data_IF_819921095611
#
_entry.id   IF_819921095611
#
_cell.length_a   1.000
_cell.length_b   1.000
_cell.length_c   1.000
_cell.angle_alpha   90.00
_cell.angle_beta   90.00
_cell.angle_gamma   90.00
#
_symmetry.space_group_name_H-M   'P 1'
#
loop_
_entity.id
_entity.type
_entity.pdbx_description
1 polymer ?
#
# COMPACT_ATOMS: atom_id res chain seq x y z
N UNK A 1 -28.07 -13.69 10.26
CA UNK A 1 -26.21 -14.69 11.29
C UNK A 1 -25.13 -13.47 10.50
N UNK A 2 -23.79 -13.87 11.24
CA UNK A 2 -23.00 -13.06 10.73
C UNK A 2 -22.46 -13.05 9.40
N UNK A 3 -22.91 -14.80 9.10
CA UNK A 3 -22.23 -15.12 7.61
C UNK A 3 -23.30 -14.17 6.77
N UNK A 4 -24.70 -14.04 6.64
CA UNK A 4 -25.59 -13.18 5.96
C UNK A 4 -25.20 -11.60 5.53
N UNK A 5 -24.87 -11.09 6.89
CA UNK A 5 -24.03 -9.73 7.01
C UNK A 5 -22.98 -9.47 6.40
N UNK A 6 -21.95 -10.56 5.98
CA UNK A 6 -20.78 -10.55 5.22
C UNK A 6 -20.94 -10.61 3.52
N UNK A 7 -22.04 -11.63 3.51
CA UNK A 7 -22.56 -11.60 2.29
C UNK A 7 -23.39 -10.77 1.35
N UNK A 8 -24.29 -9.84 2.68
CA UNK A 8 -25.28 -8.56 1.83
C UNK A 8 -24.05 -7.28 1.64
N UNK A 9 -22.93 -7.02 2.58
CA UNK A 9 -21.80 -5.79 2.75
C UNK A 9 -20.93 -5.83 1.45
N UNK A 10 -20.63 -7.23 1.15
CA UNK A 10 -19.22 -7.22 0.19
C UNK A 10 -19.62 -6.81 -1.68
N UNK A 11 -18.56 -6.26 -2.12
CA UNK A 11 -19.21 -6.15 -3.98
C UNK A 11 -19.78 -7.59 -3.88
N UNK A 12 -20.35 -7.71 -5.58
CA UNK A 12 -20.52 -8.73 -6.10
C UNK A 12 -19.92 -9.94 -6.43
N UNK A 13 -18.51 -9.08 -6.88
CA UNK A 13 -17.69 -9.72 -7.78
C UNK A 13 -16.96 -10.64 -6.20
N UNK A 14 -16.73 -10.00 -5.33
CA UNK A 14 -16.41 -10.90 -3.97
C UNK A 14 -16.92 -11.61 -3.47
N UNK A 15 -18.27 -11.45 -3.95
CA UNK A 15 -19.41 -12.40 -2.74
C UNK A 15 -19.06 -14.23 -3.73
N UNK A 16 -19.61 -13.58 -5.42
CA UNK A 16 -19.12 -14.73 -6.48
C UNK A 16 -18.06 -15.51 -6.13
N UNK A 17 -16.77 -15.02 -5.21
CA UNK A 17 -15.63 -15.62 -5.28
C UNK A 17 -15.20 -15.95 -4.02
N UNK A 18 -16.47 -16.09 -2.94
CA UNK A 18 -15.98 -16.68 -1.66
C UNK A 18 -16.96 -17.07 -1.16
N UNK A 19 -18.20 -17.40 -1.89
CA UNK A 19 -19.30 -17.96 -1.86
C UNK A 19 -19.49 -19.85 -1.65
N UNK A 20 -19.14 -20.71 -0.83
CA UNK A 20 -19.48 -22.12 -0.82
C UNK A 20 -20.26 -22.46 0.09
N UNK A 21 -21.09 -23.75 -0.37
CA UNK A 21 -22.09 -24.31 0.36
C UNK A 21 -21.82 -25.01 1.80
N UNK A 22 -22.48 -24.69 2.91
CA UNK A 22 -22.09 -25.10 4.28
C UNK A 22 -21.13 -24.16 4.74
N UNK A 23 -21.02 -22.99 4.32
CA UNK A 23 -19.97 -22.14 4.92
C UNK A 23 -20.06 -21.61 6.02
N UNK A 24 -19.58 -21.06 7.09
CA UNK A 24 -19.71 -20.61 8.43
C UNK A 24 -19.02 -19.22 8.43
N UNK A 25 -19.20 -17.89 9.09
CA UNK A 25 -18.92 -16.65 8.48
C UNK A 25 -16.96 -16.85 8.91
N UNK A 26 -16.73 -17.41 9.62
CA UNK A 26 -15.14 -17.36 10.08
C UNK A 26 -14.58 -17.89 8.47
N UNK A 27 -14.98 -18.62 8.03
CA UNK A 27 -14.90 -18.81 6.89
C UNK A 27 -14.65 -18.05 5.65
N UNK A 28 -15.91 -17.32 5.43
CA UNK A 28 -15.99 -16.09 4.43
C UNK A 28 -15.46 -15.61 4.75
N UNK A 29 -15.25 -15.35 6.40
CA UNK A 29 -14.09 -14.25 6.80
C UNK A 29 -12.49 -14.30 5.89
N UNK A 30 -12.37 -15.51 6.50
CA UNK A 30 -10.68 -15.78 5.91
C UNK A 30 -10.22 -15.92 4.47
N UNK A 31 -11.66 -16.21 3.74
CA UNK A 31 -11.37 -16.13 2.43
C UNK A 31 -11.31 -14.70 1.75
N UNK A 32 -12.01 -13.87 2.20
CA UNK A 32 -11.90 -12.56 2.29
C UNK A 32 -10.41 -12.12 2.50
N UNK A 33 -10.18 -12.16 3.61
CA UNK A 33 -8.37 -11.91 4.39
C UNK A 33 -7.63 -12.62 2.86
N UNK A 34 -7.82 -13.67 2.57
CA UNK A 34 -6.63 -14.17 2.32
C UNK A 34 -6.85 -13.80 0.66
N UNK A 35 -7.48 -13.13 -0.23
CA UNK A 35 -7.88 -12.49 -0.98
C UNK A 35 -7.05 -11.19 -0.70
N UNK A 36 -6.88 -10.19 0.34
CA UNK A 36 -6.71 -8.90 0.43
C UNK A 36 -5.26 -8.98 0.70
N UNK A 37 -5.07 -10.46 1.78
CA UNK A 37 -3.32 -10.70 1.95
C UNK A 37 -2.57 -11.14 0.88
N UNK A 38 -3.20 -12.14 -0.18
CA UNK A 38 -2.28 -12.60 -1.50
C UNK A 38 -1.95 -11.47 -2.01
N UNK A 39 -2.78 -10.26 -2.54
CA UNK A 39 -2.20 -9.02 -2.65
C UNK A 39 -1.61 -8.21 -2.28
N UNK A 40 -0.85 -8.76 -0.75
CA UNK A 40 -0.44 -7.62 0.02
C UNK A 40 1.20 -7.49 -0.40
N UNK A 41 1.31 -8.62 -0.95
CA UNK A 41 3.20 -8.78 -2.18
C UNK A 41 2.88 -7.68 -3.34
N UNK A 42 1.98 -7.77 -4.14
CA UNK A 42 1.65 -6.87 -5.21
C UNK A 42 1.68 -5.79 -4.83
N UNK A 43 0.90 -5.43 -3.73
CA UNK A 43 0.66 -3.93 -3.49
C UNK A 43 1.78 -3.44 -2.85
N UNK A 44 3.03 -4.14 -2.13
CA UNK A 44 4.28 -3.84 -1.25
C UNK A 44 4.99 -3.80 -2.53
N UNK A 45 5.12 -4.34 -3.53
CA UNK A 45 5.64 -4.02 -4.74
C UNK A 45 5.73 -2.59 -5.45
N UNK A 46 3.96 -3.04 -5.82
CA UNK A 46 3.44 -1.48 -6.43
C UNK A 46 3.83 0.20 -5.39
N UNK A 47 3.61 -0.28 -4.34
CA UNK A 47 3.94 1.15 -3.23
C UNK A 47 5.71 1.13 -3.03
N UNK A 48 6.52 0.45 -3.40
CA UNK A 48 7.92 -0.07 -3.60
C UNK A 48 8.15 1.08 -4.96
N UNK A 49 7.91 0.69 -6.03
CA UNK A 49 7.97 1.33 -7.47
C UNK A 49 7.24 2.74 -7.17
N UNK A 50 6.22 2.92 -6.53
CA UNK A 50 5.95 4.40 -6.06
C UNK A 50 7.04 5.24 -5.58
N UNK A 51 7.32 4.59 -4.32
CA UNK A 51 8.55 5.18 -3.52
C UNK A 51 9.77 5.41 -4.13
N UNK A 52 10.41 4.49 -4.97
CA UNK A 52 11.27 4.60 -5.62
C UNK A 52 11.22 5.93 -7.01
N UNK A 53 10.07 5.81 -7.38
CA UNK A 53 10.09 6.74 -8.66
C UNK A 53 9.58 7.87 -8.37
N UNK A 54 9.03 8.55 -6.94
CA UNK A 54 8.78 9.82 -6.23
C UNK A 54 9.64 10.38 -6.63
N UNK A 55 9.62 11.85 -7.61
CA UNK A 55 10.87 12.69 -7.43
C UNK A 55 9.92 14.04 -7.21
N UNK A 56 10.95 14.82 -6.55
CA UNK A 56 10.32 16.43 -5.99
C UNK A 56 9.95 17.49 -7.10
N UNK A 57 10.31 17.01 -8.20
CA UNK A 57 9.69 17.79 -9.74
C UNK A 57 8.10 17.61 -9.68
N UNK A 58 7.48 16.17 -8.77
CA UNK A 58 6.15 16.12 -9.62
C UNK A 58 5.35 16.82 -8.30
N UNK A 59 5.68 17.48 -7.67
CA UNK A 59 5.19 18.11 -6.53
C UNK A 59 5.13 19.83 -6.84
N UNK A 60 5.02 20.56 -5.82
CA UNK A 60 4.88 22.03 -5.82
C UNK A 60 5.95 22.46 -5.03
N UNK A 61 6.70 21.96 -4.21
CA UNK A 61 7.31 22.04 -3.26
C UNK A 61 8.21 21.24 -2.12
N UNK A 62 8.69 21.48 -1.34
CA UNK A 62 9.38 20.55 -0.89
C UNK A 62 8.20 19.62 0.18
N UNK A 63 7.87 20.24 1.10
CA UNK A 63 6.89 19.84 2.39
C UNK A 63 5.90 18.88 1.84
N UNK A 64 5.01 18.71 0.47
CA UNK A 64 4.26 17.82 -0.69
C UNK A 64 5.04 16.88 -1.04
N UNK A 65 6.08 16.71 -1.11
CA UNK A 65 7.15 15.65 -1.72
C UNK A 65 7.45 14.55 -0.61
N UNK A 66 8.05 15.95 0.86
CA UNK A 66 8.66 15.32 1.70
C UNK A 66 7.40 14.62 2.66
N UNK A 67 5.56 14.95 2.29
CA UNK A 67 4.66 14.45 2.89
C UNK A 67 4.42 13.22 1.85
N UNK A 68 4.44 12.95 0.67
CA UNK A 68 4.46 12.08 0.23
C UNK A 68 5.44 10.78 0.37
N UNK A 69 6.10 11.18 0.20
CA UNK A 69 7.34 10.11 0.73
C UNK A 69 7.16 9.53 2.10
N UNK A 70 6.79 10.30 3.05
CA UNK A 70 6.50 9.67 4.68
C UNK A 70 5.37 8.86 4.32
N UNK A 71 4.36 9.46 3.42
CA UNK A 71 3.08 8.38 3.47
C UNK A 71 3.31 7.08 2.74
N UNK A 72 3.96 6.72 1.79
CA UNK A 72 4.32 5.59 0.89
C UNK A 72 5.18 4.71 2.22
N UNK A 73 6.17 5.50 2.96
CA UNK A 73 6.97 4.53 3.80
C UNK A 73 5.99 4.24 4.96
N UNK A 74 4.63 4.62 5.42
CA UNK A 74 3.87 4.33 6.38
C UNK A 74 3.30 3.40 5.75
N UNK A 75 2.68 3.27 4.48
CA UNK A 75 1.65 1.91 3.91
C UNK A 75 2.65 0.79 3.47
N UNK A 76 3.98 1.26 3.21
CA UNK A 76 4.96 0.17 2.98
C UNK A 76 5.25 -0.87 4.67
N UNK A 77 4.96 0.23 5.42
CA UNK A 77 5.23 -0.65 6.79
C UNK A 77 3.98 -1.89 7.17
N UNK A 78 2.49 -1.63 6.58
CA UNK A 78 1.47 -2.21 6.52
C UNK A 78 1.24 -3.23 5.74
N UNK A 79 1.97 -3.37 4.84
CA UNK A 79 1.72 -4.59 3.68
C UNK A 79 3.20 -4.92 3.52
N UNK A 80 4.34 -4.07 3.64
CA UNK A 80 5.33 -5.25 3.28
C UNK A 80 6.25 -4.88 4.42
N UNK A 81 8.17 -4.90 3.77
CA UNK A 81 9.11 -4.74 4.81
C UNK A 81 9.10 -3.39 4.71
N UNK A 82 9.05 -2.85 6.00
CA UNK A 82 9.52 -1.03 6.40
C UNK A 82 10.55 -0.59 5.89
N UNK A 83 10.55 0.74 5.29
CA UNK A 83 11.35 1.16 4.81
C UNK A 83 11.78 2.18 6.04
N UNK A 84 13.00 1.97 5.96
CA UNK A 84 14.43 2.50 7.32
C UNK A 84 14.62 3.64 7.14
N UNK A 85 14.67 4.69 8.06
CA UNK A 85 14.98 5.84 7.80
C UNK A 85 16.37 6.32 7.32
N UNK A 86 17.53 5.09 7.22
CA UNK A 86 18.44 5.44 6.04
C UNK A 86 18.17 5.28 4.74
N UNK A 87 16.73 4.25 4.44
CA UNK A 87 16.47 4.03 2.82
C UNK A 87 15.65 5.72 2.43
N UNK A 88 14.53 5.61 3.59
CA UNK A 88 13.93 7.32 3.75
C UNK A 88 14.76 8.22 2.99
N UNK A 89 16.02 9.07 3.35
CA UNK A 89 16.59 9.66 3.72
C UNK A 89 17.48 9.80 2.32
N UNK A 90 18.00 8.51 1.83
CA UNK A 90 18.48 8.18 0.54
C UNK A 90 17.59 8.19 -0.70
N UNK A 91 16.23 8.01 -0.56
CA UNK A 91 15.28 8.76 -1.44
C UNK A 91 15.02 10.33 -1.35
N UNK A 92 14.91 10.90 -0.48
CA UNK A 92 14.61 12.11 -0.53
C UNK A 92 15.58 12.86 -1.04
N UNK A 93 16.82 12.98 -0.83
CA UNK A 93 18.36 12.93 -1.97
C UNK A 93 18.29 12.95 -3.06
N UNK A 94 17.85 11.74 -3.24
CA UNK A 94 17.76 10.84 -5.07
C UNK A 94 16.73 11.46 -5.45
N UNK A 95 16.13 12.02 -5.16
CA UNK A 95 14.94 12.44 -5.88
C UNK A 95 14.91 14.34 -5.73
N UNK A 96 15.89 14.20 -5.47
CA UNK A 96 16.11 15.85 -5.77
C UNK A 96 16.49 16.44 -6.81
N UNK A 97 15.86 18.15 -7.52
CA UNK A 97 16.51 18.28 -9.13
C UNK A 97 17.70 18.52 -8.76
N UNK A 98 18.76 18.71 -10.22
CA UNK A 98 20.13 18.91 -10.00
C UNK A 98 20.33 20.08 -9.45
N UNK A 99 19.60 20.96 -9.34
CA UNK A 99 19.82 22.24 -8.80
C UNK A 99 20.15 22.29 -6.59
N UNK A 100 20.15 21.30 -5.97
CA UNK A 100 20.14 21.09 -4.75
C UNK A 100 20.99 20.38 -4.64
N UNK A 101 21.74 19.80 -5.85
CA UNK A 101 23.03 18.34 -5.85
C UNK A 101 24.15 18.91 -5.18
N UNK A 102 24.63 20.85 -5.10
CA UNK A 102 25.51 21.78 -5.10
C UNK A 102 25.73 21.90 -3.81
N UNK A 103 24.89 22.02 -2.67
CA UNK A 103 24.47 22.03 -1.72
C UNK A 103 24.45 21.18 -0.73
N UNK A 104 24.69 19.42 -0.81
CA UNK A 104 25.23 18.64 -0.44
C UNK A 104 26.40 17.88 -0.04
#
# INVERSE_FOLDING_TARGET
TVLQWIYSTISTDLLTTILEPNSIALQAWNRLADIFQDNQNAHAVTLEQEFSNTRMADFPNVSTYCQRLKMLSDQLRNVGPPVNNHRLVLQLISGLPEAYRSVA
#
